data_IF_894853500219
#
_entry.id   IF_894853500219
#
_cell.length_a   1.000
_cell.length_b   1.000
_cell.length_c   1.000
_cell.angle_alpha   90.00
_cell.angle_beta   90.00
_cell.angle_gamma   90.00
#
_symmetry.space_group_name_H-M   'P 1'
#
loop_
_entity.id
_entity.type
_entity.pdbx_description
1 polymer ?
#
# COMPACT_ATOMS: atom_id res chain seq x y z
N UNK A 1 -6.48 -11.82 26.27
CA UNK A 1 -6.58 -10.59 26.46
C UNK A 1 -5.15 -9.67 26.18
N UNK A 2 -4.29 -9.74 27.32
CA UNK A 2 -2.82 -8.86 26.52
C UNK A 2 -2.29 -9.30 25.27
N UNK A 3 -2.20 -10.32 24.96
CA UNK A 3 -1.73 -10.80 23.94
C UNK A 3 -2.80 -10.69 22.57
N UNK A 4 -3.74 -10.86 22.86
CA UNK A 4 -4.81 -10.20 21.98
C UNK A 4 -4.64 -8.77 21.36
N UNK A 5 -4.47 -7.54 22.76
CA UNK A 5 -4.41 -6.50 22.73
C UNK A 5 -3.40 -6.36 21.50
N UNK A 6 -2.05 -6.55 21.85
CA UNK A 6 -0.72 -6.54 20.86
C UNK A 6 -0.69 -7.18 20.11
N UNK A 7 -1.55 -8.34 19.11
CA UNK A 7 -1.92 -8.14 18.02
C UNK A 7 -2.92 -7.56 17.38
N UNK A 8 -4.08 -7.21 17.60
CA UNK A 8 -4.84 -6.25 17.08
C UNK A 8 -4.06 -4.95 16.86
N UNK A 9 -3.38 -4.38 17.78
CA UNK A 9 -2.73 -2.98 17.84
C UNK A 9 -1.47 -3.23 16.57
N UNK A 10 -0.69 -4.60 16.39
CA UNK A 10 0.33 -4.47 15.23
C UNK A 10 -0.25 -4.49 14.12
N UNK A 11 -1.49 -5.60 13.54
CA UNK A 11 -2.13 -5.60 12.67
C UNK A 11 -2.79 -4.66 12.31
N UNK A 12 -3.46 -3.54 13.19
CA UNK A 12 -3.84 -2.10 12.95
C UNK A 12 -2.73 -1.22 12.20
N UNK A 13 -1.63 -1.39 12.99
CA UNK A 13 0.04 -0.63 12.69
C UNK A 13 -0.18 -1.03 10.80
N UNK A 14 0.01 -2.38 10.66
CA UNK A 14 0.52 -2.81 9.15
C UNK A 14 -0.78 -2.70 8.62
N UNK A 15 -2.30 -2.28 8.65
CA UNK A 15 -3.11 -1.84 7.73
C UNK A 15 -2.51 -0.22 7.65
N UNK A 16 -2.75 0.38 8.33
CA UNK A 16 -2.27 1.77 8.42
C UNK A 16 -1.28 2.03 7.46
N UNK A 17 0.15 1.14 7.71
CA UNK A 17 1.09 0.93 6.67
C UNK A 17 0.38 1.06 5.35
N UNK A 18 0.20 -0.20 4.89
CA UNK A 18 -0.70 -0.73 3.76
C UNK A 18 -1.40 0.18 3.00
N UNK A 19 -1.93 0.81 3.73
CA UNK A 19 -2.93 2.22 3.00
C UNK A 19 -2.31 3.17 2.85
N UNK A 20 -1.50 3.93 3.84
CA UNK A 20 -0.55 4.65 3.18
C UNK A 20 0.28 4.43 1.77
N UNK A 21 1.27 3.76 1.78
CA UNK A 21 1.91 3.10 0.21
C UNK A 21 0.36 2.71 -0.60
N UNK A 22 -0.71 2.47 -0.33
CA UNK A 22 -1.62 2.57 -1.69
C UNK A 22 -2.33 3.80 -2.17
N UNK A 23 -2.19 5.26 -1.13
CA UNK A 23 -2.45 6.38 -1.01
C UNK A 23 -1.34 6.94 -1.96
N UNK A 24 0.30 6.47 -1.86
CA UNK A 24 1.05 7.48 -2.27
C UNK A 24 0.88 7.84 -4.14
N UNK A 25 0.50 6.73 -4.68
CA UNK A 25 -0.02 7.47 -5.75
C UNK A 25 -0.98 8.74 -6.14
N UNK A 26 -2.14 8.53 -5.12
CA UNK A 26 -2.75 9.75 -5.46
C UNK A 26 -2.18 11.00 -5.12
N UNK A 27 -1.51 11.30 -4.37
CA UNK A 27 -0.88 12.66 -4.14
C UNK A 27 0.43 12.84 -4.93
N UNK A 28 0.43 12.16 -6.95
CA UNK A 28 0.97 12.54 -7.64
C UNK A 28 0.81 13.50 -7.87
N UNK A 29 1.65 15.03 -8.35
CA UNK A 29 1.12 16.30 -8.75
C UNK A 29 0.35 16.35 -10.48
N UNK A 30 -0.41 16.98 -10.23
CA UNK A 30 -1.18 16.94 -11.78
C UNK A 30 -0.27 17.44 -12.89
N UNK A 31 1.04 18.34 -12.52
CA UNK A 31 2.00 18.93 -13.77
C UNK A 31 2.56 17.83 -13.88
N UNK A 32 3.13 16.68 -13.01
CA UNK A 32 3.62 15.41 -13.45
C UNK A 32 3.01 14.65 -14.31
N UNK A 33 1.56 14.27 -14.06
CA UNK A 33 0.45 13.83 -14.69
C UNK A 33 0.86 14.37 -16.48
N UNK A 34 0.59 15.46 -16.26
CA UNK A 34 0.77 16.17 -17.60
C UNK A 34 1.68 15.98 -18.50
N UNK A 35 2.91 15.89 -17.91
CA UNK A 35 4.14 15.58 -18.26
C UNK A 35 4.39 13.80 -18.67
N UNK A 36 3.38 13.37 -18.10
CA UNK A 36 3.80 11.47 -18.33
C UNK A 36 2.57 11.32 -19.70
N UNK A 37 1.76 12.44 -19.81
CA UNK A 37 1.04 12.02 -21.05
C UNK A 37 1.16 13.44 -22.73
N UNK A 38 2.66 13.56 -22.10
CA UNK A 38 2.28 14.77 -23.56
C UNK A 38 3.21 13.92 -24.64
N UNK A 39 4.12 12.76 -24.48
CA UNK A 39 4.92 11.92 -24.98
C UNK A 39 4.12 11.49 -25.91
N UNK A 40 4.17 12.27 -27.11
CA UNK A 40 3.02 11.66 -28.24
C UNK A 40 3.12 10.14 -29.06
N UNK A 41 3.89 8.97 -28.55
CA UNK A 41 4.26 7.81 -28.87
C UNK A 41 3.84 7.00 -27.72
N UNK A 42 3.11 7.35 -26.58
CA UNK A 42 2.98 6.55 -25.65
C UNK A 42 4.04 5.99 -24.54
N UNK A 43 5.65 6.20 -25.00
CA UNK A 43 6.71 5.43 -24.49
C UNK A 43 7.65 6.36 -23.95
N UNK A 44 7.17 7.09 -22.37
CA UNK A 44 8.38 7.51 -22.13
C UNK A 44 8.76 6.28 -21.15
N UNK A 45 10.24 6.28 -21.15
CA UNK A 45 10.88 5.16 -20.13
C UNK A 45 11.00 5.89 -18.92
N UNK A 46 10.38 7.33 -18.06
CA UNK A 46 10.70 7.90 -17.09
C UNK A 46 9.02 7.33 -16.57
N UNK A 47 8.23 7.00 -17.57
CA UNK A 47 6.40 6.84 -17.12
C UNK A 47 6.53 5.72 -16.84
N UNK A 48 7.02 4.81 -17.41
CA UNK A 48 7.34 3.19 -17.26
C UNK A 48 7.53 2.66 -16.00
N UNK A 49 8.91 3.35 -15.57
CA UNK A 49 9.33 3.73 -14.20
C UNK A 49 8.84 3.87 -13.47
N UNK A 50 7.79 4.62 -13.34
CA UNK A 50 6.86 5.17 -12.20
C UNK A 50 6.06 4.49 -12.31
N UNK A 51 5.33 3.80 -13.11
CA UNK A 51 3.50 3.15 -13.21
C UNK A 51 4.60 1.61 -12.46
N UNK A 52 5.83 0.84 -12.75
CA UNK A 52 6.45 -0.14 -12.44
C UNK A 52 5.87 0.16 -10.98
N UNK A 53 7.13 1.04 -10.33
CA UNK A 53 7.38 1.42 -9.13
C UNK A 53 5.94 1.20 -8.33
N UNK A 54 4.95 2.69 -8.87
CA UNK A 54 3.63 2.68 -8.09
C UNK A 54 2.72 0.94 -7.61
N UNK A 55 2.97 0.58 -8.80
CA UNK A 55 2.71 -1.07 -8.64
C UNK A 55 3.37 -2.32 -8.20
N UNK A 56 4.31 -1.76 -7.75
CA UNK A 56 5.49 -2.31 -6.87
C UNK A 56 4.86 -1.73 -4.94
N UNK A 57 4.59 -0.38 -5.29
CA UNK A 57 3.90 -0.25 -3.84
C UNK A 57 2.66 -0.75 -3.45
N UNK A 58 1.85 -0.71 -4.47
CA UNK A 58 0.30 -0.84 -4.61
C UNK A 58 0.51 -2.54 -3.80
N UNK A 59 0.96 -3.61 -4.97
CA UNK A 59 1.35 -4.68 -4.01
C UNK A 59 2.16 -5.09 -2.81
N UNK A 60 3.12 -4.03 -2.22
CA UNK A 60 3.24 -3.95 -0.86
C UNK A 60 2.21 -3.48 0.45
N UNK A 61 2.03 -2.54 -0.47
CA UNK A 61 0.34 -1.77 0.50
C UNK A 61 -0.42 -3.47 0.68
N UNK A 62 -1.12 -3.70 -0.21
CA UNK A 62 -2.05 -4.78 -0.03
C UNK A 62 -1.16 -6.27 1.05
N UNK A 63 -0.22 -6.12 0.71
CA UNK A 63 0.24 -7.46 1.58
C UNK A 63 0.64 -7.16 2.86
N UNK A 64 0.87 -5.93 3.19
CA UNK A 64 0.54 -5.48 4.67
C UNK A 64 -0.85 -5.45 5.08
N UNK A 65 -1.93 -4.68 4.46
CA UNK A 65 -3.32 -5.10 4.79
C UNK A 65 -3.19 -6.13 5.22
N UNK A 66 -2.97 -7.35 4.25
CA UNK A 66 -3.32 -8.74 4.35
C UNK A 66 -2.62 -9.61 5.87
N UNK A 67 -1.70 -9.18 5.83
CA UNK A 67 -0.81 -9.47 6.73
C UNK A 67 -1.25 -8.74 8.24
N UNK A 68 -1.56 -7.61 8.28
CA UNK A 68 -2.15 -7.00 9.16
C UNK A 68 -3.59 -7.49 9.71
N UNK A 69 -4.75 -7.88 8.96
CA UNK A 69 -5.84 -8.37 8.70
C UNK A 69 -5.88 -10.08 9.33
N UNK A 70 -4.75 -11.17 8.78
CA UNK A 70 -4.63 -12.41 9.56
C UNK A 70 -4.37 -12.06 10.69
N UNK A 71 -3.36 -11.51 11.44
CA UNK A 71 -3.09 -10.90 12.72
C UNK A 71 -4.01 -10.24 14.00
N UNK A 72 -4.88 -9.71 13.09
CA UNK A 72 -6.13 -9.30 14.32
C UNK A 72 -7.00 -10.55 14.15
N UNK A 73 -6.75 -11.22 13.00
CA UNK A 73 -7.67 -13.02 12.95
C UNK A 73 -7.53 -13.59 14.09
N UNK A 74 -5.82 -13.90 14.38
CA UNK A 74 -5.07 -14.67 14.82
C UNK A 74 -5.54 -14.03 16.42
N UNK A 75 -5.40 -13.10 16.50
CA UNK A 75 -5.56 -12.72 17.82
C UNK A 75 -6.76 -12.03 18.28
N UNK A 76 -7.96 -12.63 17.51
CA UNK A 76 -9.00 -12.85 18.07
C UNK A 76 -9.35 -14.63 18.12
N UNK A 77 -9.19 -15.07 17.40
CA UNK A 77 -9.78 -16.44 16.96
C UNK A 77 -8.93 -17.65 18.14
N UNK A 78 -7.38 -17.33 18.34
CA UNK A 78 -6.85 -17.59 19.29
C UNK A 78 -6.47 -17.12 20.80
N UNK A 79 -6.61 -15.71 21.26
CA UNK A 79 -6.32 -15.60 22.01
C UNK A 79 -7.46 -14.57 22.76
N UNK A 80 -8.78 -14.63 22.26
CA UNK A 80 -10.54 -14.23 22.69
C UNK A 80 -10.81 -14.98 24.08
#
# INVERSE_FOLDING_TARGET
MIIQNILMIIGLTLDIIGVIYLALPIFKDENRIKEERSTLWGFNPHTKKNIIYDINNAKSGIIFIIMGFIMQIVGYLFFS
#
